data_IF_443530194899
#
_entry.id   IF_443530194899
#
_cell.length_a   1.000
_cell.length_b   1.000
_cell.length_c   1.000
_cell.angle_alpha   90.00
_cell.angle_beta   90.00
_cell.angle_gamma   90.00
#
_symmetry.space_group_name_H-M   'P 1'
#
loop_
_entity.id
_entity.type
_entity.pdbx_description
1 polymer ?
#
# COMPACT_ATOMS: atom_id res chain seq x y z
N UNK A 1 -25.54 25.51 15.85
CA UNK A 1 -24.05 25.11 15.66
C UNK A 1 -23.74 25.35 14.20
N UNK A 2 -24.45 24.31 13.58
CA UNK A 2 -24.54 24.56 11.63
C UNK A 2 -24.13 26.21 11.15
N UNK A 3 -25.14 26.91 11.65
CA UNK A 3 -25.00 28.30 10.93
C UNK A 3 -23.53 28.95 11.03
N UNK A 4 -22.77 28.69 12.63
CA UNK A 4 -21.80 28.97 12.65
C UNK A 4 -20.94 28.17 11.82
N UNK A 5 -20.75 26.93 11.81
CA UNK A 5 -19.75 26.16 11.13
C UNK A 5 -20.20 26.81 9.49
N UNK A 6 -20.82 26.74 8.79
CA UNK A 6 -21.26 27.33 7.33
C UNK A 6 -20.53 28.72 7.46
N UNK A 7 -20.99 29.18 8.36
CA UNK A 7 -20.31 30.80 8.02
C UNK A 7 -18.90 30.77 7.96
N UNK A 8 -17.92 30.09 8.70
CA UNK A 8 -16.72 29.79 8.91
C UNK A 8 -16.38 28.68 7.94
N UNK A 9 -16.83 28.01 7.20
CA UNK A 9 -16.45 27.02 6.27
C UNK A 9 -15.30 27.34 5.37
N UNK A 10 -15.31 28.99 4.40
CA UNK A 10 -14.47 28.93 3.73
C UNK A 10 -12.92 29.63 4.42
N UNK A 11 -13.16 30.13 5.91
CA UNK A 11 -12.02 29.96 6.49
C UNK A 11 -10.98 28.81 7.03
N UNK A 12 -12.21 27.70 7.54
CA UNK A 12 -11.69 26.49 7.60
C UNK A 12 -10.26 25.61 6.60
N UNK A 13 -11.34 26.11 5.22
CA UNK A 13 -10.76 25.44 4.27
C UNK A 13 -9.73 26.32 3.88
N UNK A 14 -9.67 27.43 4.00
CA UNK A 14 -8.02 28.16 3.41
C UNK A 14 -7.39 27.79 4.34
N UNK A 15 -7.19 27.56 6.33
CA UNK A 15 -6.85 27.17 6.94
C UNK A 15 -5.94 25.95 6.81
N UNK A 16 -7.25 24.73 6.58
CA UNK A 16 -6.48 23.36 5.77
C UNK A 16 -5.68 23.84 4.78
N UNK A 17 -6.22 24.38 3.55
CA UNK A 17 -5.20 24.77 2.36
C UNK A 17 -3.82 25.09 2.68
N UNK A 18 -3.97 25.88 3.70
CA UNK A 18 -2.25 26.87 4.32
C UNK A 18 -1.55 25.58 4.74
N UNK A 19 -2.43 24.64 5.76
CA UNK A 19 -1.14 24.08 6.23
C UNK A 19 -0.77 22.64 5.52
N UNK A 20 -1.98 22.42 4.70
CA UNK A 20 -1.33 21.15 3.63
C UNK A 20 0.12 21.58 3.11
N UNK A 21 -0.43 22.85 2.40
CA UNK A 21 0.80 23.34 1.86
C UNK A 21 2.36 23.46 2.79
N UNK A 22 2.03 24.38 3.59
CA UNK A 22 3.20 24.39 4.77
C UNK A 22 3.95 23.16 5.05
N UNK A 23 2.97 21.79 5.45
CA UNK A 23 2.91 20.10 5.30
C UNK A 23 4.18 20.14 4.50
N UNK A 24 3.57 20.21 3.06
CA UNK A 24 4.19 19.71 1.91
C UNK A 24 5.40 20.62 1.41
N UNK A 25 5.47 21.54 1.62
CA UNK A 25 7.00 22.62 1.42
C UNK A 25 7.72 22.23 2.23
N UNK A 26 7.59 21.50 3.49
CA UNK A 26 8.62 21.40 4.93
C UNK A 26 9.12 19.72 4.28
N UNK A 27 8.39 19.18 4.14
CA UNK A 27 8.55 17.52 3.44
C UNK A 27 9.62 17.50 2.30
N UNK A 28 9.47 18.58 1.49
CA UNK A 28 10.71 19.00 -0.07
C UNK A 28 11.65 19.39 0.84
N UNK A 29 11.51 20.23 1.19
CA UNK A 29 12.79 21.08 1.78
C UNK A 29 13.80 19.70 2.55
N UNK A 30 12.85 19.10 3.31
CA UNK A 30 13.92 18.03 3.83
C UNK A 30 14.45 16.65 2.86
N UNK A 31 13.85 16.68 1.95
CA UNK A 31 14.10 15.74 0.54
C UNK A 31 14.85 16.45 -0.15
N UNK A 32 15.13 17.96 -0.83
CA UNK A 32 16.31 18.62 -1.57
C UNK A 32 17.27 18.60 -0.70
N UNK A 33 17.18 18.99 0.59
CA UNK A 33 18.73 18.68 1.41
C UNK A 33 19.63 17.05 1.47
N UNK A 34 18.76 16.49 1.81
CA UNK A 34 19.33 14.94 1.58
C UNK A 34 19.34 14.61 0.46
N UNK A 35 18.99 14.71 -0.47
CA UNK A 35 19.37 14.03 -2.00
C UNK A 35 20.50 15.17 -2.88
N UNK A 36 20.37 15.97 -2.27
CA UNK A 36 21.62 17.03 -3.08
C UNK A 36 21.52 16.95 -4.87
N UNK A 37 20.11 16.97 -4.71
CA UNK A 37 19.67 16.78 -6.53
C UNK A 37 18.84 17.98 -6.39
N UNK A 38 19.17 19.13 -7.16
CA UNK A 38 18.55 20.02 -7.99
C UNK A 38 17.48 19.93 -9.19
N UNK A 39 16.85 18.72 -8.81
CA UNK A 39 15.53 18.15 -9.38
C UNK A 39 14.75 18.89 -9.48
N UNK A 40 14.14 19.44 -10.00
CA UNK A 40 12.57 19.97 -10.37
C UNK A 40 11.48 18.89 -10.17
N UNK A 41 11.73 18.24 -8.98
CA UNK A 41 10.50 16.79 -8.27
C UNK A 41 9.26 18.12 -8.60
N UNK A 42 8.30 17.96 -9.07
CA UNK A 42 7.00 18.13 -9.28
C UNK A 42 6.47 17.37 -7.87
N UNK A 43 6.08 17.77 -6.64
CA UNK A 43 5.39 17.04 -5.85
C UNK A 43 4.12 16.76 -7.01
N UNK A 44 4.38 15.06 -6.40
CA UNK A 44 3.10 14.18 -6.68
C UNK A 44 2.46 14.66 -6.53
N UNK A 45 1.10 15.44 -6.95
CA UNK A 45 -0.03 15.74 -6.06
C UNK A 45 -0.50 14.46 -5.00
N UNK A 46 -0.82 14.83 -3.52
CA UNK A 46 -1.38 13.84 -3.00
C UNK A 46 -2.78 13.55 -3.26
N UNK A 47 -3.20 12.60 -4.04
CA UNK A 47 -4.24 12.13 -3.95
C UNK A 47 -4.41 11.51 -2.39
N UNK A 48 -5.06 12.63 -1.78
CA UNK A 48 -5.45 12.32 -0.21
C UNK A 48 -6.96 12.04 -0.55
N UNK A 49 -6.76 10.70 -0.79
CA UNK A 49 -8.33 9.95 -0.71
C UNK A 49 -8.99 9.76 0.46
N UNK A 50 -9.86 10.86 0.72
CA UNK A 50 -10.69 11.28 1.59
C UNK A 50 -11.80 10.23 1.71
N UNK A 51 -11.22 8.54 1.87
CA UNK A 51 -12.50 7.60 2.01
C UNK A 51 -13.48 8.37 3.06
N UNK A 52 -14.73 8.62 2.89
CA UNK A 52 -15.66 8.50 3.48
C UNK A 52 -16.13 7.37 4.34
N UNK A 53 -15.54 6.55 4.28
CA UNK A 53 -16.22 4.92 4.51
C UNK A 53 -14.73 4.37 5.07
N UNK A 54 -14.15 5.07 6.11
CA UNK A 54 -12.70 4.45 6.99
C UNK A 54 -11.39 4.14 6.36
N UNK A 55 -10.77 4.42 7.24
CA UNK A 55 -9.30 3.95 6.86
C UNK A 55 -8.99 3.07 5.77
N UNK A 56 -8.46 3.38 4.53
CA UNK A 56 -8.46 3.24 3.17
C UNK A 56 -7.33 1.69 2.92
N UNK A 57 -6.80 1.72 3.57
CA UNK A 57 -5.91 0.40 4.45
C UNK A 57 -6.05 -0.26 5.46
N UNK A 58 -7.31 -0.41 6.06
CA UNK A 58 -7.69 -0.98 7.38
C UNK A 58 -7.62 -2.35 7.26
N UNK A 59 -7.69 -2.91 5.71
CA UNK A 59 -7.20 -4.38 5.49
C UNK A 59 -6.52 -5.11 5.53
N UNK A 60 -5.17 -3.47 5.36
CA UNK A 60 -3.86 -4.03 5.33
C UNK A 60 -2.93 -4.37 6.69
N UNK A 61 -1.84 -5.49 6.89
CA UNK A 61 -1.42 -5.89 7.85
C UNK A 61 -0.55 -4.96 8.44
N UNK A 62 -0.04 -4.81 9.73
CA UNK A 62 0.39 -3.17 9.83
C UNK A 62 1.64 -3.24 9.58
N UNK A 63 1.95 -4.34 9.15
CA UNK A 63 3.81 -4.68 8.62
C UNK A 63 3.92 -4.11 6.98
N UNK A 64 2.59 -4.04 6.17
CA UNK A 64 2.44 -3.95 4.88
C UNK A 64 2.02 -2.44 4.95
N UNK A 65 1.29 -1.31 6.06
CA UNK A 65 1.15 -0.26 6.20
C UNK A 65 2.30 0.21 6.48
N UNK A 66 3.40 -0.41 7.30
CA UNK A 66 4.80 0.01 7.49
C UNK A 66 5.48 0.09 6.25
N UNK A 67 5.48 -0.55 5.33
CA UNK A 67 6.55 -0.62 4.24
C UNK A 67 5.59 0.12 3.41
N UNK A 68 4.17 0.27 3.38
CA UNK A 68 3.93 1.62 2.28
C UNK A 68 4.03 2.94 2.85
N UNK A 69 4.29 3.08 4.07
CA UNK A 69 4.40 4.09 4.77
C UNK A 69 5.82 4.57 5.48
N UNK A 70 6.89 3.51 4.68
CA UNK A 70 7.82 3.86 4.99
C UNK A 70 8.90 4.78 4.25
N UNK A 71 7.90 5.94 3.60
CA UNK A 71 8.30 7.33 4.09
C UNK A 71 7.96 8.00 5.22
N UNK A 72 6.47 7.34 5.92
CA UNK A 72 6.13 8.06 6.66
C UNK A 72 6.35 7.60 8.24
N UNK A 73 7.79 6.56 7.96
CA UNK A 73 8.38 6.66 9.35
C UNK A 73 9.28 7.87 9.72
N UNK A 74 9.19 8.06 10.93
CA UNK A 74 10.29 9.34 11.57
C UNK A 74 10.43 8.58 12.71
N UNK A 75 11.76 9.08 13.33
CA UNK A 75 12.27 9.16 14.35
C UNK A 75 11.59 10.74 15.01
N UNK A 76 11.26 10.63 16.04
CA UNK A 76 10.45 11.55 16.67
C UNK A 76 10.96 11.93 17.53
N UNK A 77 11.91 13.53 17.66
CA UNK A 77 12.35 14.13 18.35
C UNK A 77 11.78 14.95 19.62
N UNK A 78 11.67 14.22 20.83
CA UNK A 78 10.53 14.36 21.96
C UNK A 78 11.87 15.78 22.36
N UNK A 79 11.30 16.93 22.85
CA UNK A 79 12.03 17.71 23.16
C UNK A 79 12.59 17.51 24.79
N UNK A 80 11.61 16.77 25.32
CA UNK A 80 11.39 16.32 27.10
C UNK A 80 12.24 15.29 27.39
N UNK A 81 12.50 14.23 26.25
CA UNK A 81 13.33 12.46 26.46
C UNK A 81 14.37 12.61 26.50
N UNK A 82 15.33 11.75 27.39
CA UNK A 82 16.89 11.54 27.57
C UNK A 82 17.65 11.98 26.43
N UNK A 83 18.97 12.38 26.43
CA UNK A 83 19.99 12.32 25.24
C UNK A 83 20.82 11.37 24.81
N UNK A 84 19.67 10.51 25.41
CA UNK A 84 20.83 8.69 25.51
C UNK A 84 19.20 7.84 24.51
N UNK A 85 18.45 8.48 24.38
CA UNK A 85 16.94 7.50 24.16
C UNK A 85 17.52 6.73 22.24
N UNK A 86 16.69 5.48 22.11
CA UNK A 86 16.74 4.78 21.13
C UNK A 86 15.70 4.93 20.67
N UNK A 87 15.41 6.20 19.65
CA UNK A 87 14.05 6.67 18.82
C UNK A 87 13.80 5.35 17.88
N UNK A 88 13.02 4.93 18.77
CA UNK A 88 12.07 4.07 17.78
C UNK A 88 11.37 3.87 16.69
N UNK A 89 11.81 4.39 15.41
CA UNK A 89 10.92 5.10 14.70
C UNK A 89 9.31 4.67 14.45
N UNK A 90 8.92 5.77 14.40
CA UNK A 90 7.07 5.57 14.52
C UNK A 90 6.55 6.01 13.73
N UNK A 91 5.49 5.77 12.54
CA UNK A 91 4.63 6.26 12.03
C UNK A 91 3.83 7.66 13.13
N UNK A 92 3.58 7.97 11.99
CA UNK A 92 2.83 9.33 12.10
C UNK A 92 1.77 9.53 13.38
N UNK A 93 0.67 8.54 12.71
CA UNK A 93 -0.51 8.33 13.16
C UNK A 93 0.17 7.95 15.19
N UNK A 94 1.10 6.78 15.26
CA UNK A 94 1.67 6.62 16.72
C UNK A 94 2.01 7.70 17.18
N UNK A 95 2.59 8.66 16.64
CA UNK A 95 3.21 10.21 16.98
C UNK A 95 2.53 10.35 17.43
N UNK A 96 1.27 11.25 16.67
CA UNK A 96 -0.51 12.00 16.80
C UNK A 96 -0.87 11.50 17.93
N UNK A 97 -0.78 10.41 18.20
CA UNK A 97 -1.41 9.22 19.70
C UNK A 97 -0.61 9.33 20.89
N UNK A 98 0.24 9.16 20.74
CA UNK A 98 1.03 9.62 21.57
C UNK A 98 1.42 10.74 22.15
N UNK A 99 1.08 12.50 21.83
CA UNK A 99 1.15 13.76 21.73
C UNK A 99 -0.28 14.02 22.02
N UNK A 100 -1.50 12.91 22.74
CA UNK A 100 -2.42 13.26 22.85
C UNK A 100 -3.43 13.94 21.57
N UNK A 101 -3.33 13.73 20.27
CA UNK A 101 -4.33 14.76 19.48
C UNK A 101 -4.88 13.70 18.98
N UNK A 102 -4.80 12.49 18.75
CA UNK A 102 -6.10 11.58 18.85
C UNK A 102 -6.66 10.83 19.84
N UNK A 103 -7.64 11.05 19.71
CA UNK A 103 -8.66 9.79 21.22
C UNK A 103 -8.28 8.75 20.69
N UNK A 104 -7.32 7.93 21.30
CA UNK A 104 -8.01 6.38 21.37
C UNK A 104 -9.28 6.73 21.81
N UNK A 105 -10.31 5.50 21.64
CA UNK A 105 -11.39 5.44 22.19
C UNK A 105 -11.90 4.69 23.07
N UNK A 106 -10.65 4.69 24.12
CA UNK A 106 -10.68 3.19 24.59
C UNK A 106 -9.99 4.41 26.15
N UNK A 107 -9.27 5.16 26.25
CA UNK A 107 -8.38 5.42 27.23
C UNK A 107 -8.99 7.06 27.95
N UNK A 108 -10.43 6.54 28.88
CA UNK A 108 -10.56 7.71 29.95
C UNK A 108 -9.35 8.48 30.43
N UNK A 109 -8.31 8.37 30.74
CA UNK A 109 -7.15 9.09 31.47
C UNK A 109 -6.14 9.77 30.68
N UNK A 110 -6.50 10.95 30.05
CA UNK A 110 -5.45 11.86 30.08
C UNK A 110 -5.47 12.92 30.82
N UNK A 111 -4.59 13.20 31.62
CA UNK A 111 -4.67 15.08 32.23
C UNK A 111 -4.84 15.82 31.69
N UNK A 112 -5.18 17.20 32.22
CA UNK A 112 -5.79 18.46 31.09
C UNK A 112 -4.32 18.89 30.73
N UNK A 113 -3.19 18.63 30.34
CA UNK A 113 -1.97 18.78 29.45
C UNK A 113 -2.60 19.56 28.20
N UNK A 114 -1.92 20.48 27.98
CA UNK A 114 -2.39 21.77 27.34
C UNK A 114 -2.10 20.90 25.74
N UNK A 115 -2.48 20.40 24.71
CA UNK A 115 -2.44 19.79 23.27
C UNK A 115 -1.18 20.63 22.94
N UNK A 116 -0.42 20.38 22.62
CA UNK A 116 0.61 20.98 21.91
C UNK A 116 0.41 20.42 20.38
N UNK A 117 0.15 21.44 20.09
CA UNK A 117 0.56 20.60 18.20
C UNK A 117 2.45 20.34 17.77
N UNK A 118 2.64 19.06 18.02
CA UNK A 118 3.72 18.73 17.13
C UNK A 118 4.23 19.62 16.10
N UNK A 119 5.27 20.01 16.44
CA UNK A 119 6.45 20.59 15.27
C UNK A 119 7.10 19.61 14.36
N UNK A 120 7.08 20.48 13.05
CA UNK A 120 7.15 19.36 11.91
C UNK A 120 8.79 19.27 12.10
N UNK A 121 9.37 19.76 12.24
CA UNK A 121 10.59 19.85 12.60
C UNK A 121 11.31 18.77 13.93
N UNK A 122 10.06 17.93 14.47
CA UNK A 122 10.23 16.99 15.20
C UNK A 122 10.12 15.75 14.03
N UNK A 123 9.64 15.87 12.97
CA UNK A 123 9.64 14.73 12.37
C UNK A 123 11.05 14.36 11.47
N UNK A 124 11.77 13.75 11.94
CA UNK A 124 12.50 12.87 10.93
C UNK A 124 12.74 11.87 10.36
N UNK A 125 13.00 11.91 8.72
CA UNK A 125 12.07 10.45 8.00
C UNK A 125 13.28 9.52 8.45
N UNK A 126 12.95 8.28 8.27
CA UNK A 126 13.72 7.20 8.45
C UNK A 126 14.12 6.54 7.14
N UNK A 127 15.86 6.99 7.29
CA UNK A 127 16.41 6.72 5.30
C UNK A 127 15.88 5.11 5.26
N UNK A 128 16.50 4.55 6.33
CA UNK A 128 16.45 2.85 5.88
C UNK A 128 15.57 2.45 5.74
N UNK A 129 14.26 3.14 6.21
CA UNK A 129 13.27 2.21 6.08
C UNK A 129 12.87 2.60 4.23
N UNK A 130 12.91 4.04 3.94
CA UNK A 130 12.60 4.83 2.54
C UNK A 130 13.78 3.71 1.87
N UNK A 131 14.87 3.67 1.56
CA UNK A 131 15.90 2.96 0.89
C UNK A 131 14.88 1.30 0.65
N UNK A 132 14.74 0.84 1.82
CA UNK A 132 14.21 -0.77 1.61
C UNK A 132 13.11 -0.99 1.10
N UNK A 133 12.05 0.08 1.43
CA UNK A 133 10.90 0.31 0.30
C UNK A 133 11.19 0.65 -1.21
N UNK A 134 12.18 1.68 -1.63
CA UNK A 134 12.20 2.11 -3.01
C UNK A 134 12.69 0.51 -3.51
N UNK A 135 13.91 -0.04 -2.55
CA UNK A 135 14.15 -1.05 -3.47
C UNK A 135 13.45 -2.55 -3.63
N UNK A 136 12.69 -2.37 -2.53
CA UNK A 136 11.46 -3.11 -3.31
C UNK A 136 10.27 -2.98 -3.95
N UNK A 137 9.87 -1.89 -4.18
CA UNK A 137 9.37 -1.10 -5.18
C UNK A 137 10.05 -1.57 -6.55
N UNK A 138 11.33 -1.03 -6.70
CA UNK A 138 11.83 -1.46 -8.14
C UNK A 138 12.34 -2.77 -8.47
N UNK A 139 12.29 -4.10 -7.31
CA UNK A 139 12.30 -5.17 -7.07
C UNK A 139 10.68 -5.61 -7.97
N UNK A 140 9.75 -5.21 -7.11
CA UNK A 140 8.66 -6.10 -7.76
C UNK A 140 8.62 -5.16 -9.12
N UNK A 141 8.31 -4.27 -9.89
CA UNK A 141 8.37 -3.81 -11.21
C UNK A 141 9.54 -4.41 -11.90
N UNK A 142 10.61 -4.44 -11.97
CA UNK A 142 11.40 -5.45 -12.25
C UNK A 142 10.81 -6.81 -12.22
N UNK A 143 10.73 -7.61 -11.43
CA UNK A 143 9.64 -9.02 -11.55
C UNK A 143 8.56 -8.94 -12.11
N UNK A 144 7.86 -8.14 -12.09
CA UNK A 144 6.42 -8.28 -12.91
C UNK A 144 6.99 -8.02 -14.55
N UNK A 145 7.41 -7.15 -14.70
CA UNK A 145 7.80 -6.91 -16.07
C UNK A 145 8.50 -7.98 -16.87
N UNK A 146 9.25 -8.85 -16.36
CA UNK A 146 10.28 -9.77 -16.34
C UNK A 146 9.18 -10.69 -16.42
N UNK A 147 8.23 -11.05 -15.61
CA UNK A 147 7.10 -11.72 -15.39
C UNK A 147 6.29 -11.47 -16.96
N UNK A 148 5.67 -10.30 -17.54
CA UNK A 148 5.08 -9.92 -18.42
C UNK A 148 5.56 -10.64 -20.05
N UNK A 149 6.87 -10.17 -19.88
CA UNK A 149 8.01 -10.99 -21.40
C UNK A 149 7.85 -12.04 -21.33
N UNK A 150 8.27 -12.88 -20.50
CA UNK A 150 8.36 -14.50 -20.74
C UNK A 150 7.06 -14.73 -21.37
N UNK A 151 5.69 -14.01 -20.16
CA UNK A 151 4.17 -14.66 -21.09
C UNK A 151 4.25 -14.18 -22.09
N UNK A 152 4.59 -13.08 -23.02
CA UNK A 152 4.62 -12.85 -24.49
C UNK A 152 4.92 -13.65 -25.29
N UNK A 153 6.27 -14.23 -24.93
CA UNK A 153 6.62 -15.55 -25.58
C UNK A 153 6.10 -16.10 -25.92
N UNK A 154 5.41 -16.53 -24.97
CA UNK A 154 3.96 -17.97 -24.51
C UNK A 154 2.96 -17.31 -25.26
N UNK A 155 2.78 -15.80 -25.82
CA UNK A 155 1.58 -15.57 -26.27
C UNK A 155 0.38 -16.61 -27.16
N UNK A 156 0.89 -16.46 -28.27
CA UNK A 156 0.36 -17.22 -29.50
C UNK A 156 -0.32 -18.75 -29.36
N UNK A 157 0.36 -19.15 -28.35
CA UNK A 157 -0.46 -20.61 -27.48
C UNK A 157 -1.41 -20.45 -26.29
N UNK A 158 -0.78 -19.28 -25.52
CA UNK A 158 -2.38 -18.35 -24.69
C UNK A 158 -2.98 -18.18 -25.09
N UNK A 159 -3.61 -17.48 -26.37
CA UNK A 159 -4.14 -16.50 -26.71
C UNK A 159 -5.42 -17.74 -27.73
N UNK A 160 -4.36 -18.62 -28.08
CA UNK A 160 -5.40 -20.07 -28.94
C UNK A 160 -6.17 -20.62 -27.58
N UNK A 161 -5.58 -20.73 -26.39
CA UNK A 161 -6.25 -21.33 -24.87
C UNK A 161 -7.39 -20.48 -24.22
N UNK A 162 -7.23 -18.99 -25.15
CA UNK A 162 -8.42 -17.67 -24.72
C UNK A 162 -7.96 -16.76 -23.49
N UNK A 163 -6.48 -16.85 -22.98
CA UNK A 163 -5.65 -16.44 -22.12
C UNK A 163 -5.31 -15.43 -22.63
N UNK A 164 -4.91 -13.98 -21.73
CA UNK A 164 -5.24 -12.75 -22.28
C UNK A 164 -3.63 -12.28 -20.90
N UNK A 165 -2.69 -11.98 -20.98
CA UNK A 165 -2.05 -11.48 -20.15
C UNK A 165 -1.56 -10.19 -20.02
N UNK A 166 -2.23 -9.23 -19.53
CA UNK A 166 -1.77 -7.39 -19.70
C UNK A 166 -0.76 -7.09 -18.80
N UNK A 167 -0.13 -5.94 -19.56
CA UNK A 167 1.02 -5.67 -18.40
C UNK A 167 0.34 -4.55 -17.68
N UNK A 168 0.35 -5.18 -16.28
CA UNK A 168 -0.16 -4.43 -15.49
C UNK A 168 -0.09 -2.72 -14.74
N UNK A 169 1.18 -2.42 -15.58
CA UNK A 169 2.69 -1.66 -15.17
C UNK A 169 2.78 -0.55 -16.40
N UNK A 170 1.80 -1.09 -17.01
CA UNK A 170 1.79 0.08 -18.68
C UNK A 170 0.95 1.42 -18.04
N UNK A 171 1.75 2.22 -17.96
CA UNK A 171 1.33 3.56 -17.80
C UNK A 171 0.38 4.00 -19.29
N UNK A 172 0.59 3.48 -20.62
CA UNK A 172 -0.21 3.49 -21.42
C UNK A 172 -1.57 2.82 -20.52
N UNK A 173 -1.90 1.98 -20.51
CA UNK A 173 -3.48 0.98 -20.27
C UNK A 173 -3.77 1.54 -18.99
N UNK A 174 -2.76 2.00 -17.89
CA UNK A 174 -3.12 2.50 -16.56
C UNK A 174 -2.55 3.60 -16.03
N UNK A 175 -2.68 4.82 -16.57
CA UNK A 175 -2.03 5.69 -16.29
C UNK A 175 -2.14 6.84 -14.56
N UNK A 176 -3.66 6.40 -14.33
CA UNK A 176 -3.36 7.00 -13.24
C UNK A 176 -3.31 5.77 -11.74
N UNK A 177 -2.94 4.44 -12.28
CA UNK A 177 -2.95 3.39 -11.09
C UNK A 177 -1.21 3.17 -10.45
N UNK A 178 -1.20 3.33 -9.56
CA UNK A 178 -0.33 2.99 -8.57
C UNK A 178 0.47 2.28 -9.17
N UNK A 179 2.06 2.11 -9.22
CA UNK A 179 2.88 1.14 -9.87
C UNK A 179 2.76 -0.22 -8.82
N UNK A 180 2.65 0.10 -7.63
CA UNK A 180 1.76 -1.58 -7.20
C UNK A 180 0.84 -1.52 -6.38
N UNK A 181 0.35 -2.58 -7.02
CA UNK A 181 -1.03 -3.11 -6.12
C UNK A 181 -0.76 -4.11 -4.82
N UNK A 182 -1.22 -4.24 -3.67
CA UNK A 182 -0.90 -4.66 -2.62
C UNK A 182 -1.83 -5.75 -2.50
N UNK A 183 -1.33 -7.14 -3.04
CA UNK A 183 -2.06 -8.10 -2.21
C UNK A 183 -1.90 -8.41 -0.81
N UNK A 184 -3.63 -8.48 -0.72
CA UNK A 184 -3.42 -8.43 0.75
C UNK A 184 -2.91 -9.92 0.94
N UNK A 185 -2.03 -10.30 1.62
CA UNK A 185 -1.75 -11.40 2.44
C UNK A 185 -2.16 -11.42 3.08
N UNK A 186 -3.69 -12.37 3.13
CA UNK A 186 -4.68 -12.38 4.19
C UNK A 186 -3.96 -12.57 5.99
N UNK A 187 -4.27 -11.85 6.87
CA UNK A 187 -3.99 -11.88 7.71
C UNK A 187 -3.60 -13.64 8.30
N UNK A 188 -2.72 -13.81 8.75
CA UNK A 188 -2.49 -15.15 8.87
C UNK A 188 -2.82 -15.74 10.43
N UNK A 189 -4.00 -15.74 10.55
CA UNK A 189 -4.83 -16.60 10.92
C UNK A 189 -4.43 -18.04 10.68
N UNK A 190 -4.12 -18.56 11.89
CA UNK A 190 -3.84 -20.15 12.04
C UNK A 190 -4.13 -21.41 11.51
N UNK A 191 -5.06 -21.03 10.55
CA UNK A 191 -6.23 -21.68 10.20
C UNK A 191 -6.87 -21.55 8.34
N UNK A 192 -7.75 -22.57 8.01
CA UNK A 192 -7.77 -22.84 6.50
C UNK A 192 -8.44 -21.19 5.97
N UNK A 193 -8.13 -20.64 5.18
CA UNK A 193 -8.81 -19.37 4.44
C UNK A 193 -9.25 -19.86 2.99
N UNK A 194 -10.74 -19.43 3.26
CA UNK A 194 -11.71 -19.67 1.81
C UNK A 194 -11.20 -18.41 0.38
N UNK A 195 -10.19 -18.96 -0.44
CA UNK A 195 -9.44 -17.90 -1.55
C UNK A 195 -9.64 -18.73 -2.43
N UNK A 196 -10.03 -17.40 -3.99
CA UNK A 196 -10.40 -17.90 -5.11
C UNK A 196 -8.88 -18.11 -5.40
N UNK A 197 -8.96 -19.39 -6.79
CA UNK A 197 -7.71 -19.52 -7.58
C UNK A 197 -8.59 -19.00 -9.30
N UNK A 198 -7.42 -18.21 -9.55
CA UNK A 198 -7.39 -17.82 -10.89
C UNK A 198 -6.44 -18.85 -11.80
N UNK A 199 -8.35 -19.92 -12.78
CA UNK A 199 -7.50 -20.74 -13.70
C UNK A 199 -6.84 -20.56 -15.01
N UNK A 200 -7.23 -18.99 -15.10
CA UNK A 200 -6.36 -18.54 -16.09
C UNK A 200 -4.77 -18.47 -16.25
N UNK A 201 -4.43 -18.20 -15.27
CA UNK A 201 -2.70 -17.81 -14.85
C UNK A 201 -2.04 -19.42 -14.88
N UNK A 202 -2.99 -20.26 -14.09
CA UNK A 202 -2.72 -21.49 -13.78
C UNK A 202 -2.21 -22.46 -15.27
N UNK A 203 -2.70 -21.88 -16.36
CA UNK A 203 -2.64 -22.08 -18.05
C UNK A 203 -1.05 -21.60 -18.09
N UNK A 204 -0.66 -20.76 -17.80
CA UNK A 204 1.11 -19.96 -18.18
C UNK A 204 1.63 -20.92 -17.27
N UNK A 205 2.31 -21.11 -17.92
CA UNK A 205 3.59 -22.14 -17.66
C UNK A 205 4.76 -21.71 -17.12
N UNK A 206 4.88 -20.33 -17.15
CA UNK A 206 5.84 -19.65 -16.22
C UNK A 206 5.40 -19.02 -14.75
N UNK A 207 4.18 -19.29 -14.39
CA UNK A 207 3.68 -18.89 -13.34
C UNK A 207 3.67 -20.53 -12.65
N UNK A 208 4.95 -20.44 -11.40
CA UNK A 208 4.76 -21.74 -10.95
C UNK A 208 4.18 -21.87 -9.92
N UNK A 209 3.46 -20.70 -8.97
CA UNK A 209 2.92 -20.43 -8.13
C UNK A 209 1.41 -20.05 -8.51
N UNK A 210 0.37 -20.47 -7.72
CA UNK A 210 -0.89 -20.05 -7.51
C UNK A 210 -1.46 -18.34 -7.57
N UNK A 211 -2.13 -17.97 -8.42
CA UNK A 211 -2.24 -16.92 -8.08
C UNK A 211 -4.16 -16.97 -6.81
N UNK A 212 -3.81 -16.88 -5.85
CA UNK A 212 -4.64 -16.95 -5.08
C UNK A 212 -5.30 -15.45 -4.31
N UNK A 213 -6.37 -15.35 -3.94
CA UNK A 213 -6.99 -14.04 -3.40
C UNK A 213 -8.31 -14.04 -2.75
N UNK A 214 -8.82 -12.52 -1.94
CA UNK A 214 -10.05 -12.96 -1.91
C UNK A 214 -11.00 -12.11 -2.93
N UNK A 215 -12.27 -12.77 -2.92
CA UNK A 215 -13.33 -12.82 -4.71
C UNK A 215 -13.35 -11.20 -4.95
N UNK A 216 -13.42 -10.14 -4.24
CA UNK A 216 -13.34 -8.71 -4.82
C UNK A 216 -12.04 -8.80 -5.38
N UNK A 217 -10.93 -9.22 -4.56
CA UNK A 217 -9.62 -8.74 -5.53
C UNK A 217 -9.16 -10.00 -6.54
N UNK A 218 -9.95 -10.94 -6.22
CA UNK A 218 -10.04 -11.98 -7.91
C UNK A 218 -10.73 -11.37 -9.45
N UNK A 219 -12.06 -10.98 -8.92
CA UNK A 219 -12.80 -9.49 -10.13
C UNK A 219 -11.26 -9.10 -10.74
N UNK A 220 -11.11 -8.00 -9.86
CA UNK A 220 -10.25 -6.72 -9.97
C UNK A 220 -9.18 -7.61 -10.70
N UNK A 221 -8.34 -8.54 -10.25
CA UNK A 221 -7.27 -9.48 -11.03
C UNK A 221 -7.39 -10.14 -12.32
N UNK A 222 -8.55 -10.64 -12.47
CA UNK A 222 -9.28 -10.72 -13.71
C UNK A 222 -9.57 -9.82 -14.95
N UNK A 223 -9.96 -8.68 -14.36
CA UNK A 223 -10.29 -7.46 -15.25
C UNK A 223 -8.60 -6.98 -15.59
N UNK A 224 -7.99 -6.55 -14.37
CA UNK A 224 -6.86 -5.92 -14.57
C UNK A 224 -5.75 -6.94 -15.44
N UNK A 225 -4.96 -7.77 -14.67
CA UNK A 225 -4.34 -8.92 -16.21
C UNK A 225 -5.26 -9.91 -17.23
N UNK A 226 -6.67 -10.23 -16.95
CA UNK A 226 -6.90 -10.78 -18.11
C UNK A 226 -7.99 -9.95 -19.09
N UNK A 227 -8.19 -8.91 -18.87
CA UNK A 227 -9.39 -8.33 -19.69
C UNK A 227 -10.97 -8.00 -19.00
N UNK A 228 -10.75 -9.30 -18.03
CA UNK A 228 -12.26 -9.87 -17.89
C UNK A 228 -13.41 -8.99 -17.45
N UNK A 229 -14.30 -8.70 -17.72
CA UNK A 229 -15.31 -7.60 -17.13
C UNK A 229 -16.66 -8.26 -16.79
N UNK A 230 -16.67 -9.58 -17.01
CA UNK A 230 -17.99 -10.30 -16.37
C UNK A 230 -17.48 -12.08 -15.97
N UNK A 231 -16.71 -11.85 -14.78
CA UNK A 231 -15.86 -13.35 -14.11
C UNK A 231 -17.11 -14.40 -14.23
N UNK A 232 -16.63 -15.67 -14.47
CA UNK A 232 -17.31 -16.96 -14.02
C UNK A 232 -16.52 -17.63 -13.55
N UNK A 233 -17.41 -18.06 -12.54
CA UNK A 233 -17.02 -19.30 -11.33
C UNK A 233 -17.14 -20.58 -12.07
N UNK A 234 -16.00 -21.68 -11.91
CA UNK A 234 -15.08 -22.48 -12.73
C UNK A 234 -14.80 -22.44 -14.33
N UNK A 235 -15.10 -21.29 -15.16
CA UNK A 235 -14.06 -20.76 -16.38
C UNK A 235 -12.61 -20.27 -15.88
N UNK A 236 -13.11 -19.11 -14.80
CA UNK A 236 -12.28 -18.02 -14.60
C UNK A 236 -11.06 -18.19 -13.26
N UNK A 237 -12.54 -18.41 -12.39
CA UNK A 237 -11.66 -18.90 -10.94
C UNK A 237 -12.38 -19.53 -10.49
N UNK A 238 -11.80 -20.66 -9.61
CA UNK A 238 -12.45 -21.43 -8.58
C UNK A 238 -11.96 -21.32 -6.94
N UNK A 239 -13.16 -21.73 -6.17
CA UNK A 239 -12.87 -21.27 -4.94
C UNK A 239 -12.68 -22.33 -4.14
N UNK A 240 -11.44 -22.48 -3.88
CA UNK A 240 -10.45 -23.43 -2.39
C UNK A 240 -10.41 -23.11 -0.98
N UNK A 241 -10.52 -24.40 -0.30
CA UNK A 241 -9.80 -23.45 0.84
C UNK A 241 -8.38 -24.15 1.39
N UNK A 242 -8.37 -23.41 0.96
CA UNK A 242 -6.13 -23.30 1.39
C UNK A 242 -5.86 -23.17 2.86
N UNK A 243 -4.56 -23.59 2.91
CA UNK A 243 -3.70 -23.71 4.25
C UNK A 243 -3.46 -22.21 4.41
N UNK A 244 -3.71 -21.30 5.32
CA UNK A 244 -3.33 -20.44 5.87
C UNK A 244 -1.51 -20.22 5.49
N UNK A 245 -1.26 -20.94 5.70
CA UNK A 245 0.32 -21.11 5.73
C UNK A 245 0.98 -21.87 4.11
N UNK A 246 1.06 -19.95 3.77
CA UNK A 246 2.50 -20.50 2.75
C UNK A 246 3.43 -20.39 3.16
N UNK A 247 3.95 -22.21 2.43
CA UNK A 247 5.35 -22.78 2.69
C UNK A 247 6.60 -22.45 1.68
N UNK A 248 6.21 -21.31 0.62
CA UNK A 248 7.13 -21.18 -0.78
C UNK A 248 6.50 -20.04 -1.46
N UNK A 249 7.07 -19.14 -2.44
CA UNK A 249 6.77 -18.64 -3.17
C UNK A 249 7.77 -18.76 -4.47
N UNK A 250 7.28 -18.67 -5.75
CA UNK A 250 7.99 -18.72 -7.19
C UNK A 250 8.67 -17.70 -6.90
N UNK A 251 9.58 -17.66 -8.26
CA UNK A 251 10.52 -16.59 -8.26
C UNK A 251 9.93 -15.22 -8.51
N UNK A 252 8.33 -15.07 -9.37
CA UNK A 252 7.71 -14.26 -8.77
C UNK A 252 6.82 -13.57 -7.90
N UNK A 253 6.79 -14.46 -6.68
CA UNK A 253 6.48 -13.95 -5.58
C UNK A 253 4.73 -15.14 -5.62
N UNK A 254 4.51 -15.43 -6.05
CA UNK A 254 3.22 -16.39 -6.20
C UNK A 254 3.52 -17.34 -4.92
N UNK A 255 2.36 -17.56 -4.27
CA UNK A 255 2.63 -18.80 -3.17
C UNK A 255 2.27 -20.00 -4.21
N UNK A 256 2.98 -20.99 -3.36
CA UNK A 256 3.29 -22.60 -3.64
C UNK A 256 2.41 -23.04 -2.81
N UNK A 257 1.58 -23.80 -2.88
CA UNK A 257 0.83 -24.31 -2.23
C UNK A 257 0.96 -26.57 -1.84
N UNK A 258 1.18 -26.73 -1.03
CA UNK A 258 0.93 -28.05 -0.91
C UNK A 258 -0.22 -28.90 -1.53
N UNK A 259 -0.08 -29.80 -3.02
CA UNK A 259 -1.42 -30.44 -2.59
C UNK A 259 -2.12 -30.03 -3.88
N UNK A 260 -2.03 -28.69 -3.95
CA UNK A 260 -3.26 -27.74 -5.12
C UNK A 260 -2.07 -28.56 -6.80
N UNK A 261 -2.45 -29.83 -7.10
CA UNK A 261 -2.02 -30.02 -8.42
C UNK A 261 -2.35 -29.18 -9.62
N UNK A 262 -1.33 -29.03 -10.49
CA UNK A 262 -1.53 -28.04 -11.65
C UNK A 262 -2.64 -28.84 -12.70
#
# INVERSE_FOLDING_TARGET
MEARFEADREQIKECIATWQSSVQAHFLDQLEVRQGLNIQVEPLQTTNIITTDGDPFVDLSDELKLLLRADSLFYYKDSESSPTGHTQPETYRSILVTQGLIELSNLQTFSHDVLRTPELDQFLPYPEAQEIARMLLVLHYVRHRRLYLKVQEESQQLTDDGVIYNDIHSPEIQPSRPMTKFCLVPPINYGRALLEVCRLCRKIEVIRGTVTTSRPEMVQHLLDVHGIRKPKVKEHYTTHILPGRVSRCDEYGFPLYDGLKR
#
